data_IF_959846291590
#
_entry.id   IF_959846291590
#
_cell.length_a   1.000
_cell.length_b   1.000
_cell.length_c   1.000
_cell.angle_alpha   90.00
_cell.angle_beta   90.00
_cell.angle_gamma   90.00
#
_symmetry.space_group_name_H-M   'P 1'
#
loop_
_entity.id
_entity.type
_entity.pdbx_description
1 polymer ?
#
# COMPACT_ATOMS: atom_id res chain seq x y z
N UNK A 1 -22.35 -8.96 -13.99
CA UNK A 1 -21.37 -10.09 -14.34
C UNK A 1 -20.45 -9.36 -14.63
N UNK A 2 -18.96 -9.40 -14.29
CA UNK A 2 -17.75 -8.52 -14.64
C UNK A 2 -17.23 -7.70 -13.26
N UNK A 3 -17.02 -8.53 -12.52
CA UNK A 3 -15.81 -8.60 -11.54
C UNK A 3 -14.93 -7.73 -12.26
N UNK A 4 -14.18 -6.51 -12.05
CA UNK A 4 -13.03 -5.62 -12.94
C UNK A 4 -11.83 -6.19 -11.98
N UNK A 5 -11.37 -7.35 -11.77
CA UNK A 5 -10.32 -7.93 -11.11
C UNK A 5 -9.17 -7.30 -12.29
N UNK A 6 -8.73 -5.91 -11.97
CA UNK A 6 -7.63 -4.77 -12.49
C UNK A 6 -6.17 -5.34 -11.59
N UNK A 7 -5.27 -6.02 -12.80
CA UNK A 7 -3.94 -6.28 -12.43
C UNK A 7 -3.28 -5.96 -11.11
N UNK A 8 -2.84 -7.45 -10.45
CA UNK A 8 -1.92 -8.14 -9.66
C UNK A 8 -0.41 -6.33 -9.65
N UNK A 9 -0.77 -6.05 -8.58
CA UNK A 9 0.27 -5.14 -8.11
C UNK A 9 1.73 -6.04 -8.13
N UNK A 10 2.66 -5.32 -8.81
CA UNK A 10 3.73 -6.51 -9.37
C UNK A 10 3.53 -6.96 -7.65
N UNK A 11 3.58 -8.63 -8.05
CA UNK A 11 4.29 -9.69 -7.36
C UNK A 11 5.34 -9.72 -7.33
N UNK A 12 6.23 -9.27 -6.98
CA UNK A 12 7.63 -9.20 -7.15
C UNK A 12 8.55 -7.98 -7.03
N UNK A 13 7.88 -6.58 -6.98
CA UNK A 13 8.58 -5.68 -7.01
C UNK A 13 8.81 -5.10 -5.48
N UNK A 14 10.68 -4.72 -5.89
CA UNK A 14 10.79 -4.31 -4.03
C UNK A 14 10.11 -2.77 -3.73
N UNK A 15 10.15 -3.19 -2.50
CA UNK A 15 8.95 -1.89 -1.63
C UNK A 15 9.75 -0.66 -2.08
N UNK A 16 8.52 0.01 -2.63
CA UNK A 16 9.04 1.41 -2.97
C UNK A 16 9.18 2.50 -2.24
N UNK A 17 9.33 2.07 -0.89
CA UNK A 17 9.15 3.18 0.25
C UNK A 17 7.82 3.44 0.72
N UNK A 18 7.60 4.48 2.10
CA UNK A 18 6.72 4.35 2.69
C UNK A 18 5.59 5.72 1.27
N UNK A 19 6.25 6.69 0.76
CA UNK A 19 5.27 7.52 -0.21
C UNK A 19 4.43 6.98 -1.22
N UNK A 20 5.44 6.20 -1.65
CA UNK A 20 5.30 5.21 -3.33
C UNK A 20 4.20 4.40 -2.93
N UNK A 21 4.13 3.34 -1.24
CA UNK A 21 2.72 2.57 -0.85
C UNK A 21 1.90 3.45 -1.05
N UNK A 22 1.69 4.69 -0.83
CA UNK A 22 0.97 5.55 -0.34
C UNK A 22 -0.07 6.01 -1.66
N UNK A 23 1.16 6.80 -2.47
CA UNK A 23 0.72 6.78 -3.98
C UNK A 23 0.27 5.47 -4.40
N UNK A 24 0.50 4.13 -4.69
CA UNK A 24 0.15 3.05 -5.25
C UNK A 24 -1.37 3.66 -5.01
N UNK A 25 -1.86 3.46 -3.61
CA UNK A 25 -2.73 2.96 -2.49
C UNK A 25 -3.96 4.07 -3.08
N UNK A 26 -3.84 5.31 -3.58
CA UNK A 26 -4.63 6.33 -4.04
C UNK A 26 -4.81 6.62 -5.34
N UNK A 27 -3.96 6.16 -6.28
CA UNK A 27 -4.41 5.74 -7.78
C UNK A 27 -4.86 4.35 -7.87
N UNK A 28 -4.91 3.16 -6.70
CA UNK A 28 -5.79 2.47 -7.16
C UNK A 28 -7.67 2.64 -6.69
N UNK A 29 -7.67 3.81 -5.42
CA UNK A 29 -8.53 3.98 -5.03
C UNK A 29 -9.56 5.25 -6.40
N UNK A 30 -9.00 5.79 -6.89
CA UNK A 30 -9.41 6.43 -7.92
C UNK A 30 -8.89 8.07 -7.47
N UNK A 31 -8.03 8.06 -6.75
CA UNK A 31 -7.74 9.93 -6.43
C UNK A 31 -7.24 10.60 -7.65
N UNK A 32 -7.82 11.69 -7.92
CA UNK A 32 -7.46 12.49 -8.79
C UNK A 32 -5.45 12.86 -8.89
N UNK A 33 -5.26 12.59 -9.74
CA UNK A 33 -3.41 12.86 -10.03
C UNK A 33 -3.16 13.57 -9.02
N UNK A 34 -3.39 15.11 -9.02
CA UNK A 34 -2.99 16.39 -8.62
C UNK A 34 -4.00 16.74 -7.27
N UNK A 35 -4.49 15.81 -6.74
CA UNK A 35 -4.49 15.74 -5.44
C UNK A 35 -3.70 14.94 -4.48
N UNK A 36 -2.93 13.41 -5.28
CA UNK A 36 -2.04 12.77 -4.30
C UNK A 36 -1.00 13.59 -3.85
N UNK A 37 -0.07 14.58 -4.26
CA UNK A 37 0.83 15.21 -3.73
C UNK A 37 0.66 15.84 -2.69
N UNK A 38 -0.91 16.17 -2.68
CA UNK A 38 -1.41 17.34 -1.80
C UNK A 38 -1.61 16.80 -0.21
N UNK A 39 -1.99 15.62 -0.40
CA UNK A 39 -2.28 13.92 0.82
C UNK A 39 -1.08 13.26 1.55
N UNK A 40 0.00 13.30 -0.15
CA UNK A 40 1.19 12.75 0.60
C UNK A 40 2.11 14.29 1.29
N UNK A 41 1.84 15.27 1.44
CA UNK A 41 2.66 16.66 1.91
C UNK A 41 1.57 16.84 3.22
N UNK A 42 0.56 16.28 3.59
CA UNK A 42 0.11 16.33 4.55
C UNK A 42 0.26 14.95 5.87
N UNK A 43 1.39 14.01 5.20
CA UNK A 43 2.08 13.24 5.89
C UNK A 43 3.44 13.84 6.76
N UNK A 44 3.18 14.09 7.97
CA UNK A 44 4.67 14.44 8.69
C UNK A 44 5.60 13.13 8.16
N UNK A 45 7.04 13.94 8.32
CA UNK A 45 8.23 12.82 8.78
C UNK A 45 8.05 11.72 9.45
N UNK A 46 7.68 12.43 10.52
CA UNK A 46 7.44 10.99 11.78
C UNK A 46 6.46 9.84 11.32
N UNK A 47 5.37 10.44 10.93
CA UNK A 47 4.57 9.63 10.70
C UNK A 47 4.92 8.81 9.07
N UNK A 48 5.45 9.04 8.05
CA UNK A 48 6.03 8.23 7.22
C UNK A 48 7.01 7.11 8.09
N UNK A 49 7.89 7.70 8.73
CA UNK A 49 8.64 6.69 9.56
C UNK A 49 8.08 5.76 10.54
N UNK A 50 7.13 5.83 11.25
CA UNK A 50 6.58 5.20 12.17
C UNK A 50 6.02 4.22 11.37
N UNK A 51 5.24 4.45 9.94
CA UNK A 51 4.60 3.65 8.90
C UNK A 51 5.23 2.90 8.42
N UNK A 52 6.30 3.08 8.00
CA UNK A 52 7.91 2.53 6.75
C UNK A 52 7.81 1.01 7.74
N UNK A 53 8.43 0.86 8.96
CA UNK A 53 8.78 -0.43 9.05
C UNK A 53 7.53 -1.99 8.88
N UNK A 54 6.22 -1.18 9.30
CA UNK A 54 5.01 -2.05 9.51
C UNK A 54 4.94 -2.02 8.09
N UNK A 55 4.71 -0.83 7.12
CA UNK A 55 4.20 -1.36 5.27
C UNK A 55 5.59 -2.15 4.65
N UNK A 56 6.82 -1.91 5.14
CA UNK A 56 7.80 -2.61 4.54
C UNK A 56 7.53 -4.62 4.88
N UNK A 57 7.29 -4.74 6.37
CA UNK A 57 6.78 -5.89 6.52
C UNK A 57 5.99 -6.63 5.85
N UNK A 58 4.93 -5.45 5.57
CA UNK A 58 3.35 -5.94 5.09
C UNK A 58 3.83 -6.50 3.71
N UNK A 59 4.62 -5.38 2.96
CA UNK A 59 4.79 -5.71 1.51
C UNK A 59 5.46 -7.21 1.25
N UNK A 60 7.07 -7.52 2.37
CA UNK A 60 7.32 -8.44 2.03
C UNK A 60 6.18 -9.74 2.50
N UNK A 61 5.54 -9.76 3.78
CA UNK A 61 4.68 -10.74 3.95
C UNK A 61 3.72 -11.42 2.21
N UNK A 62 2.97 -10.42 1.73
CA UNK A 62 2.63 -9.81 0.70
C UNK A 62 2.97 -10.64 -0.78
N UNK A 63 4.34 -10.18 -0.97
CA UNK A 63 4.72 -11.02 -1.89
C UNK A 63 5.50 -12.11 -1.38
N UNK A 64 5.86 -12.88 -0.43
CA UNK A 64 5.94 -14.49 0.24
C UNK A 64 5.04 -15.01 -0.25
N UNK A 65 3.63 -14.43 0.17
CA UNK A 65 2.08 -15.50 0.45
C UNK A 65 1.41 -14.98 -0.86
N UNK A 66 1.70 -14.60 -2.08
CA UNK A 66 0.91 -14.12 -3.17
C UNK A 66 0.05 -13.22 -3.00
N UNK A 67 0.00 -12.62 -2.30
CA UNK A 67 -1.01 -11.38 -1.70
C UNK A 67 -1.22 -10.46 -2.47
N UNK A 68 -2.48 -9.13 -2.51
CA UNK A 68 -2.14 -8.57 -3.02
C UNK A 68 -2.29 -7.15 -2.04
N UNK A 69 -0.88 -6.51 -1.99
CA UNK A 69 -0.74 -5.75 -0.83
C UNK A 69 -2.19 -4.63 -0.78
N UNK A 70 -2.61 -3.93 -1.86
CA UNK A 70 -3.97 -2.98 -1.62
C UNK A 70 -5.30 -3.76 -1.53
N UNK A 71 -5.74 -5.11 -1.65
CA UNK A 71 -6.75 -5.78 -1.55
C UNK A 71 -6.90 -7.10 -0.32
N UNK A 72 -6.59 -6.58 0.73
CA UNK A 72 -6.05 -8.27 1.45
C UNK A 72 -7.36 -7.87 2.36
N UNK A 73 -8.07 -9.23 2.82
CA UNK A 73 -9.31 -9.03 3.38
C UNK A 73 -9.09 -8.63 5.41
N UNK A 74 -9.66 -7.76 5.58
CA UNK A 74 -9.59 -7.18 7.01
C UNK A 74 -9.17 -7.88 7.76
N UNK A 75 -8.59 -8.65 8.07
CA UNK A 75 -8.50 -10.02 8.85
C UNK A 75 -7.00 -10.42 9.15
N UNK A 76 -6.32 -9.68 8.04
CA UNK A 76 -4.97 -9.96 8.40
C UNK A 76 -3.93 -8.42 8.88
N UNK A 77 -4.56 -7.06 8.24
CA UNK A 77 -3.69 -6.24 8.89
C UNK A 77 -3.87 -6.23 10.25
N UNK A 78 -4.71 -6.77 11.15
CA UNK A 78 -4.29 -6.80 12.72
C UNK A 78 -2.99 -7.56 13.08
N UNK A 79 -2.40 -8.81 12.01
CA UNK A 79 -1.06 -9.36 12.48
C UNK A 79 0.57 -8.58 13.07
N UNK A 80 0.69 -7.22 11.96
CA UNK A 80 1.64 -6.25 11.67
C UNK A 80 2.17 -5.36 13.14
N UNK A 81 1.32 -5.42 13.54
CA UNK A 81 0.51 -4.66 14.99
C UNK A 81 1.25 -5.19 16.14
N UNK A 82 1.19 -6.30 16.18
CA UNK A 82 1.82 -7.28 17.40
C UNK A 82 2.97 -7.57 17.47
#
# INVERSE_FOLDING_TARGET
MGKHHKKLSDVGAPYPACPGSYQGSYKRRGLAEDCIPVLLASLSDYTIKQYNASLQKWWTFCSEDNLDVFNSDSKLVMVITL
#
